data_IF_459961602309
#
_entry.id   IF_459961602309
#
_cell.length_a   1.000
_cell.length_b   1.000
_cell.length_c   1.000
_cell.angle_alpha   90.00
_cell.angle_beta   90.00
_cell.angle_gamma   90.00
#
_symmetry.space_group_name_H-M   'P 1'
#
loop_
_entity.id
_entity.type
_entity.pdbx_description
1 polymer ?
#
# COMPACT_ATOMS: atom_id res chain seq x y z
N UNK A 1 -3.68 -17.38 -9.57
CA UNK A 1 -3.12 -16.06 -8.70
C UNK A 1 -3.74 -16.65 -6.99
N UNK A 2 -3.09 -17.35 -6.25
CA UNK A 2 -3.44 -17.46 -4.44
C UNK A 2 -3.91 -16.68 -3.98
N UNK A 3 -4.67 -16.53 -3.28
CA UNK A 3 -5.17 -15.78 -2.16
C UNK A 3 -3.92 -15.29 -1.36
N UNK A 4 -3.75 -14.09 -0.49
CA UNK A 4 -2.89 -13.26 0.04
C UNK A 4 -3.90 -14.11 1.44
N UNK A 5 -2.58 -14.55 2.32
CA UNK A 5 -2.49 -14.68 4.01
C UNK A 5 -2.89 -13.71 4.57
N UNK A 6 -3.75 -13.02 4.87
CA UNK A 6 -4.21 -11.53 5.78
C UNK A 6 -3.17 -12.18 6.88
N UNK A 7 -2.42 -11.00 7.45
CA UNK A 7 -1.98 -10.56 8.90
C UNK A 7 -1.98 -9.18 9.05
N UNK A 8 -3.31 -8.85 9.90
CA UNK A 8 -3.49 -7.76 10.53
C UNK A 8 -2.95 -7.48 11.53
N UNK A 9 -2.37 -6.10 12.11
CA UNK A 9 -1.28 -5.99 12.98
C UNK A 9 -2.06 -5.86 14.71
N UNK A 10 -3.91 -5.87 14.32
CA UNK A 10 -4.56 -5.91 15.47
C UNK A 10 -5.58 -7.14 14.94
N UNK A 11 -6.23 -7.24 16.11
CA UNK A 11 -7.14 -8.39 15.60
C UNK A 11 -8.51 -7.52 15.44
N UNK A 12 -9.40 -8.29 14.83
CA UNK A 12 -10.90 -7.98 14.88
C UNK A 12 -11.70 -7.62 16.25
N UNK A 13 -11.19 -8.73 17.21
CA UNK A 13 -11.93 -8.74 18.33
C UNK A 13 -11.29 -7.20 19.23
N UNK A 14 -9.84 -7.28 19.34
CA UNK A 14 -8.84 -6.25 20.13
C UNK A 14 -9.38 -4.67 18.98
N UNK A 15 -9.25 -4.76 18.47
CA UNK A 15 -10.41 -3.45 17.87
C UNK A 15 -11.94 -3.13 17.62
N UNK A 16 -12.08 -4.35 18.66
CA UNK A 16 -13.85 -3.45 18.62
C UNK A 16 -13.35 -3.43 20.40
N UNK A 17 -12.26 -4.12 21.25
CA UNK A 17 -12.84 -3.82 22.56
C UNK A 17 -11.81 -2.15 22.47
N UNK A 18 -11.15 -1.96 22.07
CA UNK A 18 -10.62 -0.61 22.05
C UNK A 18 -11.43 0.31 21.73
N UNK A 19 -12.49 0.20 20.49
CA UNK A 19 -13.47 0.61 20.36
C UNK A 19 -14.48 0.92 21.42
N UNK A 20 -14.69 -0.07 22.02
CA UNK A 20 -15.68 -0.21 23.30
C UNK A 20 -14.82 0.84 24.48
N UNK A 21 -13.97 0.34 24.80
CA UNK A 21 -12.89 1.21 25.64
C UNK A 21 -13.07 2.86 25.26
N UNK A 22 -12.59 3.24 24.31
CA UNK A 22 -12.81 4.85 23.67
C UNK A 22 -14.64 5.29 24.46
N UNK A 23 -15.36 4.62 23.86
CA UNK A 23 -16.45 4.93 24.10
C UNK A 23 -16.78 5.45 25.43
N UNK A 24 -16.49 4.63 26.37
CA UNK A 24 -16.72 4.64 28.05
C UNK A 24 -15.90 6.29 28.47
N UNK A 25 -14.87 6.58 27.33
CA UNK A 25 -14.06 7.60 28.09
C UNK A 25 -14.81 9.28 27.83
N UNK A 26 -15.60 9.39 29.06
CA UNK A 26 -16.16 11.06 28.95
C UNK A 26 -15.13 12.23 29.59
N UNK A 27 -14.83 13.10 28.96
CA UNK A 27 -14.43 13.89 30.34
C UNK A 27 -14.52 15.32 29.76
N UNK A 28 -14.17 16.74 30.22
CA UNK A 28 -14.36 17.70 29.85
C UNK A 28 -13.81 18.18 28.60
N UNK A 29 -13.04 17.73 28.00
CA UNK A 29 -12.49 17.98 26.59
C UNK A 29 -12.88 16.40 25.81
N UNK A 30 -12.99 15.81 26.20
CA UNK A 30 -13.27 14.20 25.49
C UNK A 30 -14.51 14.13 25.31
N UNK A 31 -15.35 13.89 24.03
CA UNK A 31 -16.68 13.06 23.89
C UNK A 31 -16.11 11.27 23.20
N UNK A 32 -16.21 10.36 24.27
CA UNK A 32 -15.60 9.23 23.92
C UNK A 32 -16.45 8.70 22.58
N UNK A 33 -18.04 8.25 22.55
CA UNK A 33 -18.83 8.09 21.61
C UNK A 33 -18.25 8.97 20.40
N UNK A 34 -17.77 10.21 19.82
CA UNK A 34 -17.24 10.56 18.92
C UNK A 34 -15.91 10.06 18.57
N UNK A 35 -15.10 10.15 19.62
CA UNK A 35 -13.67 9.31 19.44
C UNK A 35 -13.72 8.04 18.90
N UNK A 36 -14.80 7.01 19.46
CA UNK A 36 -14.98 5.50 19.20
C UNK A 36 -15.62 5.08 17.83
N UNK A 37 -16.33 6.04 17.18
CA UNK A 37 -16.73 6.45 16.00
C UNK A 37 -15.70 6.88 15.28
N UNK A 38 -14.90 7.92 15.37
CA UNK A 38 -14.00 8.42 14.34
C UNK A 38 -13.44 6.83 14.21
N UNK A 39 -12.79 6.18 15.30
CA UNK A 39 -12.19 5.18 14.79
C UNK A 39 -12.65 3.87 14.28
N UNK A 40 -13.85 3.54 14.84
CA UNK A 40 -14.73 2.71 13.96
C UNK A 40 -14.78 3.09 11.73
N UNK A 41 -14.93 4.24 11.64
CA UNK A 41 -15.07 4.86 11.04
C UNK A 41 -13.48 4.70 9.25
N UNK A 42 -12.85 4.58 10.54
CA UNK A 42 -11.22 4.18 10.19
C UNK A 42 -11.28 2.94 9.11
N UNK A 43 -11.72 2.28 10.68
CA UNK A 43 -11.59 0.27 10.52
C UNK A 43 -13.01 0.21 9.36
N UNK A 44 -14.10 0.67 9.00
CA UNK A 44 -15.30 0.01 8.05
C UNK A 44 -14.67 0.78 6.94
N UNK A 45 -14.07 2.21 6.63
CA UNK A 45 -13.86 2.87 5.23
C UNK A 45 -12.38 3.10 4.87
N UNK A 46 -10.89 2.37 6.03
CA UNK A 46 -10.34 2.41 5.32
C UNK A 46 -9.66 3.73 5.44
N UNK A 47 -9.93 5.00 6.03
CA UNK A 47 -9.07 5.66 5.94
C UNK A 47 -8.19 6.18 6.62
N UNK A 48 -7.41 7.14 5.88
CA UNK A 48 -6.27 7.90 6.64
C UNK A 48 -6.55 8.53 7.82
N UNK A 49 -5.77 9.25 8.82
CA UNK A 49 -5.23 10.08 9.60
C UNK A 49 -6.29 11.21 9.47
N UNK A 50 -5.52 11.65 8.51
CA UNK A 50 -5.52 12.96 7.57
C UNK A 50 -6.95 13.07 6.86
N UNK A 51 -7.41 11.98 6.40
CA UNK A 51 -8.38 12.25 5.31
C UNK A 51 -9.99 11.77 6.90
N UNK A 52 -9.89 11.41 7.69
CA UNK A 52 -10.29 11.41 9.35
C UNK A 52 -10.85 12.64 9.68
N UNK A 53 -9.58 13.37 9.85
CA UNK A 53 -9.30 14.66 10.54
C UNK A 53 -10.28 15.59 9.45
N UNK A 54 -9.89 15.50 8.30
CA UNK A 54 -10.42 17.00 7.09
C UNK A 54 -11.81 16.44 6.94
N UNK A 55 -12.88 15.36 7.30
CA UNK A 55 -13.84 14.92 6.66
C UNK A 55 -14.29 16.12 6.99
N UNK A 56 -15.91 16.60 7.10
CA UNK A 56 -16.86 17.42 6.66
C UNK A 56 -18.37 16.94 6.77
N UNK A 57 -19.35 17.50 7.51
CA UNK A 57 -20.60 16.27 7.11
C UNK A 57 -21.08 16.62 6.43
N UNK A 58 -20.79 17.40 5.14
CA UNK A 58 -21.34 18.00 3.70
C UNK A 58 -20.72 16.81 2.42
N UNK A 59 -19.45 16.55 3.19
CA UNK A 59 -18.52 15.28 2.69
C UNK A 59 -19.44 13.81 2.64
N UNK A 60 -20.35 13.76 3.65
CA UNK A 60 -20.95 12.39 3.36
C UNK A 60 -22.02 11.92 3.83
N UNK A 61 -23.10 13.48 3.97
CA UNK A 61 -24.18 13.55 4.36
C UNK A 61 -25.31 14.77 3.67
N UNK A 62 -26.38 14.85 3.34
CA UNK A 62 -27.25 15.67 2.64
C UNK A 62 -28.30 15.52 3.47
N UNK A 63 -28.92 16.99 4.18
CA UNK A 63 -30.05 16.74 4.72
C UNK A 63 -30.02 15.62 6.26
N UNK A 64 -29.30 15.48 6.75
CA UNK A 64 -28.38 14.48 8.05
C UNK A 64 -28.85 13.11 7.51
N UNK A 65 -28.88 12.83 6.63
CA UNK A 65 -28.75 11.25 5.81
C UNK A 65 -27.55 11.21 5.47
N UNK A 66 -26.98 9.64 5.51
CA UNK A 66 -25.55 9.85 4.96
C UNK A 66 -26.01 9.38 3.67
N UNK A 67 -25.11 9.96 2.55
CA UNK A 67 -25.19 9.60 1.06
C UNK A 67 -24.68 8.03 0.93
N UNK A 68 -24.87 7.32 -0.58
CA UNK A 68 -24.11 5.99 -0.94
C UNK A 68 -22.54 6.18 -1.22
N UNK A 69 -22.03 7.45 -1.00
CA UNK A 69 -20.56 7.54 -1.26
C UNK A 69 -20.32 8.90 -0.47
N UNK A 70 -19.18 9.02 0.26
CA UNK A 70 -18.62 9.90 1.00
C UNK A 70 -17.40 10.65 0.05
N UNK A 71 -17.20 12.16 -0.04
CA UNK A 71 -16.15 12.65 -0.50
C UNK A 71 -15.19 12.70 0.37
N UNK A 72 -13.63 12.35 -0.72
CA UNK A 72 -12.63 12.45 0.05
C UNK A 72 -11.57 13.19 -1.25
N UNK A 73 -11.08 14.50 -0.34
CA UNK A 73 -10.46 15.08 -1.47
C UNK A 73 -10.98 15.33 -2.94
N UNK A 74 -12.38 15.48 -2.82
CA UNK A 74 -13.30 15.99 -4.45
C UNK A 74 -13.43 14.37 -5.01
N UNK A 75 -13.26 13.22 -4.19
CA UNK A 75 -13.04 11.93 -4.96
C UNK A 75 -14.44 11.37 -4.47
N UNK A 76 -15.28 10.77 -5.18
CA UNK A 76 -16.61 9.84 -4.78
C UNK A 76 -15.76 8.23 -3.64
N UNK A 77 -16.21 8.26 -2.79
CA UNK A 77 -16.18 7.11 -2.73
C UNK A 77 -17.00 6.08 -2.11
N UNK A 78 -17.36 5.08 -2.87
CA UNK A 78 -18.50 3.99 -2.65
C UNK A 78 -18.95 3.89 -1.00
N UNK A 79 -19.76 3.92 -0.52
CA UNK A 79 -20.03 3.29 1.32
C UNK A 79 -20.44 2.32 1.34
N UNK A 80 -20.10 1.18 1.97
CA UNK A 80 -20.60 -0.21 2.07
C UNK A 80 -22.08 0.23 3.01
N UNK A 81 -23.02 -0.67 3.00
CA UNK A 81 -24.09 -0.57 4.10
C UNK A 81 -24.19 -0.91 5.61
N UNK A 82 -22.88 -1.46 6.10
CA UNK A 82 -22.19 -1.20 7.48
C UNK A 82 -21.33 0.52 7.57
N UNK A 83 -20.55 0.71 6.79
CA UNK A 83 -19.74 2.36 6.63
C UNK A 83 -21.14 3.14 6.59
N UNK A 84 -22.05 3.30 6.19
CA UNK A 84 -23.39 3.58 6.20
C UNK A 84 -24.18 4.22 7.38
N UNK A 85 -24.09 2.63 7.90
CA UNK A 85 -24.72 2.87 9.67
C UNK A 85 -24.15 3.30 10.38
N UNK A 86 -22.69 3.17 10.33
CA UNK A 86 -21.60 3.40 11.37
C UNK A 86 -21.60 5.20 11.12
N UNK A 87 -22.16 5.69 10.46
CA UNK A 87 -22.03 7.15 9.86
C UNK A 87 -23.26 7.64 10.19
N UNK A 88 -24.46 7.66 10.23
CA UNK A 88 -25.34 7.56 10.08
C UNK A 88 -25.93 7.22 11.99
N UNK A 89 -25.30 6.14 12.59
CA UNK A 89 -25.37 6.11 14.26
C UNK A 89 -24.28 7.38 14.60
N UNK A 90 -23.31 7.75 13.35
CA UNK A 90 -22.53 9.04 14.18
C UNK A 90 -23.30 10.18 14.43
N UNK A 91 -23.50 10.60 12.93
CA UNK A 91 -24.31 12.22 12.37
C UNK A 91 -25.74 12.12 13.79
N UNK A 92 -26.39 11.01 13.80
CA UNK A 92 -27.28 10.94 15.48
C UNK A 92 -26.93 11.14 16.24
N UNK A 93 -25.58 10.82 17.13
CA UNK A 93 -25.21 10.59 17.97
C UNK A 93 -25.17 12.44 18.19
N UNK A 94 -24.59 12.97 16.61
CA UNK A 94 -23.75 14.74 17.15
C UNK A 94 -24.98 15.51 17.27
N UNK A 95 -26.15 15.22 16.57
CA UNK A 95 -27.26 15.91 16.22
C UNK A 95 -27.96 15.57 17.87
N UNK A 96 -28.03 14.44 18.30
CA UNK A 96 -28.75 14.10 19.72
C UNK A 96 -28.12 15.45 21.13
N UNK A 97 -26.85 15.24 20.91
CA UNK A 97 -25.63 15.81 21.14
C UNK A 97 -25.58 17.25 21.40
N UNK A 98 -26.33 17.92 20.12
CA UNK A 98 -25.98 19.40 20.14
C UNK A 98 -25.18 19.79 19.19
N UNK A 99 -24.16 19.52 18.82
CA UNK A 99 -22.97 19.41 17.74
C UNK A 99 -23.54 20.21 16.96
N UNK A 100 -23.27 20.96 15.66
CA UNK A 100 -23.42 21.81 14.82
C UNK A 100 -23.28 21.09 13.43
N UNK A 101 -24.51 20.92 12.40
CA UNK A 101 -24.70 19.81 11.59
C UNK A 101 -24.78 20.57 10.40
N UNK A 102 -24.04 22.09 10.31
CA UNK A 102 -23.70 22.54 9.18
C UNK A 102 -23.17 21.86 8.07
N UNK A 103 -22.95 21.91 6.83
CA UNK A 103 -22.01 20.77 5.62
C UNK A 103 -20.67 21.04 6.17
N UNK A 104 -20.50 22.57 6.58
CA UNK A 104 -18.76 22.58 6.62
C UNK A 104 -17.75 22.90 8.31
N UNK A 105 -18.77 22.15 8.69
CA UNK A 105 -18.42 21.34 10.32
C UNK A 105 -17.82 20.31 9.66
N UNK A 106 -16.49 19.87 10.90
CA UNK A 106 -15.81 18.60 11.26
C UNK A 106 -16.68 17.60 11.30
N UNK A 107 -17.19 16.36 10.68
CA UNK A 107 -18.07 15.47 11.12
C UNK A 107 -17.29 14.96 12.21
N UNK A 108 -16.49 14.59 12.42
CA UNK A 108 -15.64 14.13 13.99
C UNK A 108 -14.95 15.36 14.90
N UNK A 109 -15.95 16.31 15.51
CA UNK A 109 -15.50 17.06 16.10
C UNK A 109 -15.33 16.87 17.45
N UNK A 110 -14.04 17.74 18.17
CA UNK A 110 -13.81 17.90 19.05
C UNK A 110 -15.45 18.42 20.59
N UNK A 111 -14.97 17.98 21.53
CA UNK A 111 -16.29 18.18 22.58
C UNK A 111 -16.35 20.26 22.22
N UNK A 112 -15.90 20.87 21.98
CA UNK A 112 -15.94 22.36 21.64
C UNK A 112 -16.34 22.47 20.60
N UNK A 113 -16.51 21.59 19.67
CA UNK A 113 -17.10 21.48 18.07
C UNK A 113 -16.05 22.23 17.12
N UNK A 114 -14.46 21.84 17.60
CA UNK A 114 -13.29 22.06 16.83
C UNK A 114 -13.10 20.93 16.04
N UNK A 115 -12.32 20.99 14.62
CA UNK A 115 -11.53 20.01 14.17
C UNK A 115 -10.19 19.48 15.18
N UNK A 116 -10.12 18.54 14.82
CA UNK A 116 -8.93 17.56 15.86
C UNK A 116 -7.77 17.60 15.25
N UNK A 117 -6.48 18.34 15.84
CA UNK A 117 -4.99 18.55 15.27
C UNK A 117 -4.74 16.95 15.45
N UNK A 118 -4.30 16.46 14.60
CA UNK A 118 -3.12 14.80 14.67
C UNK A 118 -2.67 14.79 16.11
N UNK A 119 -2.10 15.69 16.72
CA UNK A 119 -1.31 15.52 18.33
C UNK A 119 -2.42 15.30 18.81
N UNK A 120 -3.60 15.94 18.98
CA UNK A 120 -4.86 16.04 19.78
C UNK A 120 -5.90 14.72 19.99
N UNK A 121 -6.14 14.37 18.50
CA UNK A 121 -6.33 12.71 18.46
C UNK A 121 -5.59 12.05 19.41
N UNK A 122 -4.53 11.68 18.60
CA UNK A 122 -3.64 11.08 19.39
C UNK A 122 -3.61 10.62 20.83
N UNK A 123 -3.67 11.76 21.53
CA UNK A 123 -3.65 11.91 22.66
C UNK A 123 -5.00 11.29 22.87
N UNK A 124 -6.00 11.44 22.82
CA UNK A 124 -7.42 10.74 22.87
C UNK A 124 -7.47 9.60 22.84
N UNK A 125 -6.80 8.93 22.26
CA UNK A 125 -7.00 7.89 21.75
C UNK A 125 -6.02 6.93 22.67
N UNK A 126 -5.23 7.66 22.98
CA UNK A 126 -4.40 6.78 24.21
C UNK A 126 -4.66 6.66 25.51
N UNK A 127 -5.78 7.34 25.58
CA UNK A 127 -6.93 7.01 26.52
C UNK A 127 -7.95 6.01 26.79
N UNK A 128 -8.28 5.13 24.80
CA UNK A 128 -8.57 3.94 24.92
C UNK A 128 -7.88 2.99 25.37
N UNK A 129 -6.03 3.28 25.38
CA UNK A 129 -5.00 2.27 25.21
C UNK A 129 -5.00 1.42 26.01
N UNK A 130 -4.69 0.35 26.63
CA UNK A 130 -4.29 -0.37 27.04
C UNK A 130 -2.75 -0.45 27.08
N UNK A 131 -2.56 -0.08 28.59
CA UNK A 131 -1.05 -0.27 29.21
C UNK A 131 -0.38 -1.46 28.37
N UNK A 132 1.21 -1.15 27.38
CA UNK A 132 1.86 -2.13 26.67
C UNK A 132 0.93 -2.21 25.48
N UNK A 133 -0.17 -2.04 25.01
CA UNK A 133 -0.98 -1.93 23.74
C UNK A 133 -0.65 -0.58 22.93
N UNK A 134 -0.20 -0.73 21.83
CA UNK A 134 0.84 0.24 20.89
C UNK A 134 -0.94 0.29 19.81
N UNK A 135 -1.72 0.08 19.57
CA UNK A 135 -3.00 0.65 18.51
C UNK A 135 -2.77 1.87 17.93
N UNK A 136 -2.67 1.99 16.99
CA UNK A 136 -2.38 3.35 16.08
C UNK A 136 -3.53 3.45 15.06
N UNK A 137 -4.08 4.66 14.49
CA UNK A 137 -5.32 4.58 13.76
C UNK A 137 -4.48 3.73 11.95
N UNK A 138 -3.32 3.82 12.26
CA UNK A 138 -3.02 3.24 10.55
C UNK A 138 -2.96 1.60 10.69
N UNK A 139 -2.69 1.23 12.00
CA UNK A 139 -2.82 -0.23 12.48
C UNK A 139 -4.28 -1.00 12.58
N UNK A 140 -5.16 0.22 12.75
CA UNK A 140 -7.00 0.13 12.27
C UNK A 140 -7.58 -0.10 11.05
N UNK A 141 -6.53 0.71 10.43
CA UNK A 141 -6.61 0.74 9.24
C UNK A 141 -6.15 -0.17 8.25
N UNK A 142 -5.23 -0.64 8.51
CA UNK A 142 -4.79 -2.02 8.05
C UNK A 142 -5.41 -3.02 8.22
N UNK A 143 -5.96 -3.08 9.47
CA UNK A 143 -7.04 -4.05 10.24
C UNK A 143 -8.43 -4.48 9.20
N UNK A 144 -8.97 -2.87 9.35
CA UNK A 144 -9.78 -3.02 8.41
C UNK A 144 -10.42 -3.49 6.81
N UNK A 145 -9.04 -3.11 6.19
CA UNK A 145 -8.32 -2.94 4.76
C UNK A 145 -8.37 -4.88 4.63
N UNK A 146 -7.84 -5.22 5.13
CA UNK A 146 -7.36 -6.66 6.04
C UNK A 146 -8.85 -7.70 5.74
N UNK A 147 -9.53 -7.13 6.81
CA UNK A 147 -11.40 -7.69 6.62
C UNK A 147 -11.79 -7.44 5.30
N UNK A 148 -11.68 -6.33 5.10
CA UNK A 148 -12.67 -6.42 3.76
C UNK A 148 -11.97 -7.17 2.60
N UNK A 149 -10.36 -7.53 2.46
CA UNK A 149 -10.00 -8.48 1.64
C UNK A 149 -10.99 -9.91 1.92
N UNK A 150 -10.51 -10.42 3.83
CA UNK A 150 -11.09 -11.51 3.86
C UNK A 150 -12.85 -11.54 3.48
N UNK A 151 -13.31 -10.75 3.37
CA UNK A 151 -14.98 -10.80 3.22
C UNK A 151 -14.92 -11.21 1.85
N UNK A 152 -14.19 -9.91 0.76
CA UNK A 152 -14.54 -10.45 -0.71
C UNK A 152 -14.20 -12.13 -0.65
N UNK A 153 -13.09 -12.42 -0.61
CA UNK A 153 -12.82 -13.71 -0.60
C UNK A 153 -13.68 -14.97 -0.63
N UNK A 154 -14.49 -14.81 1.23
CA UNK A 154 -15.53 -15.36 1.75
C UNK A 154 -16.59 -14.89 0.58
N UNK A 155 -16.79 -14.29 -0.18
CA UNK A 155 -18.03 -13.99 -0.69
C UNK A 155 -17.87 -14.69 -2.19
N UNK A 156 -16.79 -15.28 -2.33
CA UNK A 156 -16.55 -15.83 -3.66
C UNK A 156 -16.13 -15.02 -5.16
N UNK A 157 -15.29 -13.83 -4.50
CA UNK A 157 -14.55 -13.06 -5.43
C UNK A 157 -12.78 -13.85 -5.72
N UNK A 158 -12.59 -13.79 -6.92
CA UNK A 158 -11.10 -14.24 -7.27
C UNK A 158 -10.44 -13.37 -6.68
N UNK A 159 -9.05 -13.75 -6.40
CA UNK A 159 -7.72 -13.30 -5.58
C UNK A 159 -7.74 -12.09 -6.49
N UNK A 160 -7.32 -11.91 -7.26
CA UNK A 160 -6.79 -10.57 -8.42
C UNK A 160 -8.29 -9.78 -8.20
N UNK A 161 -9.60 -9.78 -8.12
CA UNK A 161 -10.48 -8.94 -7.84
C UNK A 161 -10.61 -8.76 -6.37
N UNK A 162 -10.40 -9.72 -5.16
CA UNK A 162 -9.99 -8.91 -4.12
C UNK A 162 -9.13 -7.86 -3.89
N UNK A 163 -7.85 -8.61 -4.32
CA UNK A 163 -7.10 -7.48 -4.15
C UNK A 163 -7.19 -6.42 -5.11
N UNK A 164 -7.67 -5.65 -6.51
CA UNK A 164 -8.30 -4.29 -6.86
C UNK A 164 -9.08 -3.93 -5.83
N UNK A 165 -10.33 -4.64 -5.45
CA UNK A 165 -11.15 -4.41 -4.32
C UNK A 165 -10.15 -3.57 -3.09
N UNK A 166 -9.33 -4.11 -3.00
CA UNK A 166 -9.15 -3.75 -1.54
C UNK A 166 -8.01 -2.56 -1.91
N UNK A 167 -7.69 -3.01 -2.88
CA UNK A 167 -6.56 -1.52 -3.74
C UNK A 167 -7.45 -0.24 -3.31
N UNK A 168 -8.40 -0.28 -4.05
CA UNK A 168 -9.53 0.83 -4.25
C UNK A 168 -9.63 1.35 -3.06
N UNK A 169 -10.66 0.47 -1.72
CA UNK A 169 -10.78 0.75 -1.01
C UNK A 169 -9.68 1.28 0.32
N UNK A 170 -8.61 0.83 -0.08
CA UNK A 170 -7.43 1.19 0.65
C UNK A 170 -6.89 2.45 0.13
N UNK A 171 -7.19 2.86 -1.41
CA UNK A 171 -6.91 4.35 -2.20
C UNK A 171 -5.59 4.26 -2.37
N UNK A 172 -4.93 3.16 -2.57
CA UNK A 172 -3.80 2.76 -2.72
C UNK A 172 -3.56 3.02 -4.26
N UNK A 173 -2.11 3.60 -4.85
CA UNK A 173 -1.40 3.74 -5.97
C UNK A 173 -0.99 2.40 -6.38
N UNK A 174 -0.80 1.41 -6.01
CA UNK A 174 0.71 0.36 -6.27
C UNK A 174 -0.64 -1.00 -5.89
N UNK A 175 -0.19 -1.81 -6.38
CA UNK A 175 -0.58 -3.32 -5.91
C UNK A 175 -0.17 -3.86 -5.02
N UNK A 176 1.50 -3.47 -4.45
CA UNK A 176 2.58 -3.42 -3.54
C UNK A 176 2.27 -2.71 -2.72
N UNK A 177 2.20 -1.78 -2.49
CA UNK A 177 1.61 -1.14 -0.84
C UNK A 177 0.39 -1.97 -0.29
N UNK A 178 -0.60 -2.57 -1.49
CA UNK A 178 -1.85 -3.56 -0.97
C UNK A 178 -1.07 -4.60 0.01
N UNK A 179 -0.35 -4.99 -0.60
CA UNK A 179 0.38 -6.59 -0.44
C UNK A 179 0.91 -6.39 1.01
N UNK A 180 1.56 -5.20 0.96
CA UNK A 180 2.09 -4.92 1.94
C UNK A 180 1.46 -4.56 3.59
N UNK A 181 0.12 -3.93 3.01
CA UNK A 181 -0.74 -3.76 3.64
C UNK A 181 -1.21 -5.02 4.01
N UNK A 182 -1.84 -6.15 3.50
CA UNK A 182 -2.43 -7.17 3.66
C UNK A 182 -1.65 -8.30 4.60
N UNK A 183 -0.31 -8.52 3.97
CA UNK A 183 0.84 -9.43 4.63
C UNK A 183 1.57 -8.81 5.73
N UNK A 184 1.14 -7.61 6.44
CA UNK A 184 1.60 -7.14 7.59
C UNK A 184 3.03 -6.68 7.41
N UNK A 185 3.54 -6.38 6.19
CA UNK A 185 4.95 -6.46 5.77
C UNK A 185 5.28 -4.64 5.54
N UNK A 186 4.09 -3.73 6.21
CA UNK A 186 4.07 -2.56 5.84
C UNK A 186 5.04 -2.29 7.02
N UNK A 187 6.98 -2.02 6.21
CA UNK A 187 8.18 -1.46 7.03
C UNK A 187 7.48 -0.14 7.63
N UNK A 188 8.18 0.09 9.37
CA UNK A 188 7.94 0.99 10.21
C UNK A 188 8.28 2.30 9.37
N UNK A 189 7.77 2.94 9.37
CA UNK A 189 8.25 4.71 8.96
C UNK A 189 9.88 5.05 9.48
N UNK A 190 10.76 4.95 8.72
CA UNK A 190 11.81 5.72 9.41
C UNK A 190 13.06 4.14 9.01
N UNK A 191 12.38 3.08 8.90
CA UNK A 191 13.79 2.34 8.83
C UNK A 191 14.18 2.38 7.05
N UNK A 192 15.31 2.88 6.76
CA UNK A 192 16.00 3.25 5.48
C UNK A 192 15.90 1.82 4.73
N UNK A 193 15.84 1.91 3.46
CA UNK A 193 15.69 1.17 2.48
C UNK A 193 17.32 0.79 2.38
N UNK A 194 18.47 -0.43 2.43
CA UNK A 194 19.81 -0.55 2.27
C UNK A 194 19.85 -0.55 1.20
N UNK A 195 20.84 0.46 0.66
CA UNK A 195 21.79 0.46 -0.48
C UNK A 195 21.49 -0.84 -1.44
N UNK A 196 22.09 -1.78 -0.56
CA UNK A 196 21.75 -3.47 -1.43
C UNK A 196 20.03 -3.47 -2.26
N UNK A 197 19.25 -3.15 -1.31
CA UNK A 197 17.90 -3.35 -1.92
C UNK A 197 17.67 -2.21 -3.27
N UNK A 198 18.35 -1.20 -2.72
CA UNK A 198 17.82 -0.10 -4.08
C UNK A 198 18.72 -0.40 -4.81
N UNK A 199 19.80 -0.91 -5.24
CA UNK A 199 20.51 -1.54 -6.78
C UNK A 199 19.48 -2.74 -7.32
N UNK A 200 19.04 -3.58 -6.32
CA UNK A 200 18.24 -4.75 -6.68
C UNK A 200 17.34 -4.32 -7.76
N UNK A 201 16.59 -3.42 -7.21
CA UNK A 201 15.54 -2.43 -7.57
C UNK A 201 15.95 -2.42 -8.94
N UNK A 202 17.27 -1.30 -9.29
CA UNK A 202 17.08 -0.93 -10.49
C UNK A 202 18.16 -1.85 -11.26
N UNK A 203 18.37 -3.23 -11.02
CA UNK A 203 18.93 -4.41 -11.89
C UNK A 203 17.52 -4.95 -12.26
N UNK A 204 16.67 -5.14 -11.31
CA UNK A 204 15.20 -5.80 -12.21
C UNK A 204 14.78 -4.72 -13.22
N UNK A 205 14.54 -3.23 -13.19
CA UNK A 205 14.34 -2.35 -13.80
C UNK A 205 14.94 -2.62 -15.34
N UNK A 206 16.38 -2.39 -15.23
CA UNK A 206 17.15 -2.87 -16.16
C UNK A 206 16.50 -4.38 -17.08
N UNK A 207 16.38 -5.37 -16.53
CA UNK A 207 15.76 -6.82 -16.85
C UNK A 207 14.61 -6.80 -17.58
N UNK A 208 13.59 -6.08 -16.84
CA UNK A 208 12.31 -5.68 -17.33
C UNK A 208 12.19 -4.98 -18.51
N UNK A 209 13.59 -4.43 -19.06
CA UNK A 209 13.37 -3.30 -19.95
C UNK A 209 14.09 -4.08 -21.08
N UNK A 210 14.52 -5.44 -20.82
CA UNK A 210 15.39 -6.10 -21.91
C UNK A 210 14.21 -6.59 -22.44
N UNK A 211 13.21 -6.58 -22.50
CA UNK A 211 11.90 -7.20 -23.20
C UNK A 211 11.82 -6.35 -24.35
N UNK A 212 11.94 -5.42 -23.87
CA UNK A 212 11.21 -4.03 -24.72
C UNK A 212 12.25 -3.09 -25.38
N UNK A 213 13.62 -3.00 -25.13
CA UNK A 213 14.67 -2.38 -25.73
C UNK A 213 15.84 -3.00 -26.36
N UNK A 214 16.46 -2.12 -27.31
CA UNK A 214 17.46 -2.57 -28.01
C UNK A 214 18.18 -2.74 -26.82
N UNK A 215 18.99 -4.27 -27.09
CA UNK A 215 20.77 -5.12 -26.58
C UNK A 215 21.35 -4.25 -25.60
N UNK A 216 21.17 -3.31 -26.46
CA UNK A 216 22.60 -2.20 -26.62
C UNK A 216 22.35 -0.85 -25.29
N UNK A 217 21.14 -0.64 -25.27
CA UNK A 217 20.55 -0.10 -24.29
C UNK A 217 20.44 -0.28 -22.73
N UNK A 218 19.90 -1.57 -22.74
CA UNK A 218 20.37 -2.53 -21.47
C UNK A 218 21.85 -2.87 -21.13
N UNK A 219 23.05 -3.24 -22.20
CA UNK A 219 24.19 -3.68 -21.64
C UNK A 219 24.33 -2.11 -21.13
N UNK A 220 24.23 -0.79 -21.98
CA UNK A 220 24.33 0.36 -20.95
C UNK A 220 24.04 0.29 -19.54
N UNK A 221 22.57 0.81 -19.54
CA UNK A 221 21.81 0.34 -17.98
C UNK A 221 22.20 -0.44 -17.15
N UNK A 222 22.87 -1.83 -17.90
CA UNK A 222 23.71 -2.68 -16.58
C UNK A 222 24.90 -2.30 -16.32
N UNK A 223 25.44 -1.59 -17.05
CA UNK A 223 27.30 -0.71 -17.00
C UNK A 223 26.88 0.50 -16.47
N UNK A 224 26.08 0.84 -16.33
CA UNK A 224 26.03 2.28 -15.26
C UNK A 224 25.03 2.19 -13.87
N UNK A 225 24.35 0.63 -13.80
CA UNK A 225 24.06 0.22 -12.03
C UNK A 225 25.68 -0.40 -11.80
N UNK A 226 26.27 -0.99 -12.59
CA UNK A 226 27.59 -1.51 -12.20
C UNK A 226 28.70 -0.47 -11.45
N UNK A 227 28.56 0.24 -12.28
CA UNK A 227 29.48 1.59 -11.45
C UNK A 227 28.98 2.34 -10.46
N UNK A 228 27.34 2.59 -10.40
CA UNK A 228 27.30 2.90 -8.98
C UNK A 228 27.37 1.67 -8.25
N UNK A 229 26.88 0.64 -8.24
CA UNK A 229 27.10 -0.44 -7.33
C UNK A 229 28.95 -0.53 -6.63
N UNK A 230 29.60 -0.01 -7.46
CA UNK A 230 31.30 -0.02 -7.09
C UNK A 230 31.35 0.89 -6.77
N UNK A 231 31.26 2.74 -6.69
CA UNK A 231 31.60 3.89 -5.74
C UNK A 231 30.38 3.71 -4.77
N UNK A 232 29.47 2.63 -4.68
CA UNK A 232 28.17 2.70 -3.15
C UNK A 232 29.60 2.50 -2.05
N UNK A 233 29.50 3.23 -1.35
CA UNK A 233 30.20 3.67 0.19
C UNK A 233 29.25 2.63 1.24
N UNK A 234 28.48 2.47 0.56
CA UNK A 234 27.18 1.71 1.87
C UNK A 234 27.08 0.13 1.85
N UNK A 235 27.42 -0.47 0.47
CA UNK A 235 27.35 -1.57 0.37
C UNK A 235 29.14 -2.47 0.88
N UNK A 236 28.67 -3.27 1.93
CA UNK A 236 29.57 -4.31 1.84
C UNK A 236 30.32 -4.94 1.12
N UNK A 237 31.58 -5.35 1.21
CA UNK A 237 32.37 -5.92 0.32
C UNK A 237 31.54 -7.45 -0.57
N UNK A 238 30.43 -7.95 0.18
CA UNK A 238 29.86 -9.35 -0.17
C UNK A 238 28.98 -9.01 -0.25
N UNK A 239 28.28 -7.95 -0.39
CA UNK A 239 26.97 -7.75 -0.99
C UNK A 239 27.43 -6.86 -2.49
N UNK A 240 28.37 -6.33 -2.29
CA UNK A 240 28.83 -5.19 -3.87
C UNK A 240 29.05 -6.44 -4.76
N UNK A 241 30.37 -7.58 -4.28
CA UNK A 241 30.41 -8.73 -4.73
C UNK A 241 29.34 -9.29 -5.63
N UNK A 242 28.40 -9.90 -4.65
CA UNK A 242 27.24 -10.15 -4.90
C UNK A 242 26.66 -9.57 -6.35
N UNK A 243 26.13 -8.70 -6.18
CA UNK A 243 25.02 -7.65 -7.21
C UNK A 243 26.18 -7.25 -8.98
N UNK A 244 27.19 -7.37 -8.24
CA UNK A 244 28.25 -7.49 -9.57
C UNK A 244 28.25 -8.61 -10.09
N UNK A 245 28.40 -10.02 -9.22
CA UNK A 245 28.62 -11.03 -10.10
C UNK A 245 26.95 -11.42 -10.85
N UNK A 246 26.14 -11.07 -10.51
CA UNK A 246 24.90 -11.15 -11.00
C UNK A 246 24.86 -10.24 -12.43
N UNK A 247 25.00 -9.13 -12.11
CA UNK A 247 25.03 -8.27 -13.86
C UNK A 247 26.18 -9.25 -14.50
N UNK A 248 27.48 -9.71 -14.39
CA UNK A 248 28.39 -10.42 -15.15
C UNK A 248 27.45 -11.80 -15.84
N UNK A 249 26.94 -12.52 -14.60
CA UNK A 249 26.24 -14.01 -15.07
C UNK A 249 25.20 -13.74 -15.58
N UNK A 250 24.04 -12.13 -15.66
CA UNK A 250 23.31 -11.75 -17.00
C UNK A 250 23.56 -11.34 -18.36
N UNK A 251 24.72 -11.46 -18.54
CA UNK A 251 25.36 -11.07 -19.74
C UNK A 251 26.15 -12.33 -20.41
N UNK A 252 25.65 -13.76 -19.82
CA UNK A 252 26.27 -14.68 -20.38
C UNK A 252 25.40 -16.03 -20.98
N UNK A 253 23.91 -15.18 -20.56
CA UNK A 253 22.47 -16.46 -20.39
C UNK A 253 22.28 -16.38 -21.98
N UNK A 254 22.73 -16.22 -23.35
CA UNK A 254 22.42 -16.01 -24.70
C UNK A 254 23.59 -16.49 -25.83
N UNK A 255 24.64 -17.07 -25.25
CA UNK A 255 25.72 -17.89 -25.77
C UNK A 255 25.82 -19.58 -26.03
N UNK A 256 24.70 -19.88 -25.40
CA UNK A 256 25.07 -21.42 -25.54
C UNK A 256 23.67 -22.08 -25.93
N UNK A 257 22.68 -21.91 -26.77
CA UNK A 257 21.76 -22.54 -27.16
C UNK A 257 21.54 -22.62 -28.60
N UNK A 258 23.02 -22.63 -29.04
CA UNK A 258 23.18 -23.46 -30.65
C UNK A 258 24.38 -24.31 -31.04
N UNK A 259 23.68 -25.71 -30.82
CA UNK A 259 25.10 -26.56 -31.17
C UNK A 259 25.47 -27.58 -30.25
N UNK A 260 25.31 -29.02 -30.27
CA UNK A 260 25.48 -29.63 -29.29
C UNK A 260 27.06 -30.73 -29.37
N UNK A 261 27.84 -31.39 -28.99
CA UNK A 261 27.19 -32.32 -27.54
C UNK A 261 28.67 -32.27 -27.23
N UNK A 262 28.26 -33.29 -25.85
CA UNK A 262 29.86 -33.86 -24.83
C UNK A 262 30.53 -32.91 -23.94
N UNK A 263 30.42 -33.55 -22.88
CA UNK A 263 30.75 -33.45 -21.79
C UNK A 263 32.03 -31.84 -21.23
N UNK A 264 31.11 -32.05 -20.20
CA UNK A 264 31.80 -31.89 -18.66
C UNK A 264 31.11 -31.44 -17.58
N UNK A 265 31.06 -32.35 -16.26
CA UNK A 265 30.67 -32.02 -15.04
C UNK A 265 31.44 -30.48 -14.75
N UNK A 266 30.81 -29.61 -14.46
CA UNK A 266 31.12 -28.38 -13.13
C UNK A 266 29.52 -27.63 -12.83
N UNK A 267 29.05 -28.21 -12.20
CA UNK A 267 27.89 -27.32 -11.47
C UNK A 267 28.17 -25.89 -11.15
N UNK A 268 27.63 -24.99 -12.34
CA UNK A 268 27.94 -23.81 -12.54
C UNK A 268 26.39 -23.08 -11.71
N UNK A 269 26.67 -22.93 -10.32
CA UNK A 269 25.13 -21.99 -9.34
C UNK A 269 25.10 -21.11 -9.97
N UNK A 270 23.84 -21.83 -10.84
CA UNK A 270 23.33 -20.42 -11.67
C UNK A 270 22.61 -19.74 -10.56
N UNK A 271 22.63 -18.73 -9.80
CA UNK A 271 22.56 -18.33 -8.81
C UNK A 271 21.57 -17.10 -9.31
N UNK A 272 19.78 -17.58 -9.16
CA UNK A 272 19.09 -16.21 -9.26
C UNK A 272 18.60 -15.50 -8.75
N UNK A 273 18.29 -14.47 -9.37
CA UNK A 273 18.18 -13.37 -8.27
C UNK A 273 17.13 -13.14 -7.21
N UNK A 274 16.31 -14.49 -7.07
CA UNK A 274 16.08 -14.98 -6.03
C UNK A 274 16.75 -15.67 -5.16
N UNK A 275 18.07 -16.42 -5.76
CA UNK A 275 18.72 -17.02 -4.99
C UNK A 275 20.01 -16.11 -4.26
N UNK A 276 20.11 -15.00 -4.31
CA UNK A 276 20.98 -14.19 -4.24
C UNK A 276 19.72 -13.44 -2.95
N UNK A 277 18.64 -13.12 -3.13
CA UNK A 277 17.74 -12.41 -2.24
C UNK A 277 17.73 -13.29 -0.84
N UNK A 278 17.35 -14.31 -1.22
CA UNK A 278 17.36 -15.95 -0.03
C UNK A 278 18.67 -15.80 0.86
N UNK A 279 19.80 -15.81 0.18
CA UNK A 279 21.54 -15.65 0.69
C UNK A 279 21.77 -13.92 1.53
N UNK A 280 21.15 -12.97 1.15
CA UNK A 280 20.99 -12.23 2.06
C UNK A 280 20.22 -12.32 3.15
N UNK A 281 18.92 -13.06 2.80
CA UNK A 281 18.02 -13.07 4.20
C UNK A 281 18.58 -13.87 5.01
N UNK A 282 18.93 -14.95 4.87
CA UNK A 282 19.56 -16.19 5.94
C UNK A 282 20.63 -15.84 7.07
N UNK A 283 21.24 -14.32 6.52
CA UNK A 283 22.42 -13.85 7.20
C UNK A 283 22.09 -12.19 7.89
N UNK A 284 20.86 -11.92 7.57
CA UNK A 284 19.85 -11.09 8.37
C UNK A 284 18.66 -11.92 8.64
N UNK A 285 18.34 -11.52 10.18
CA UNK A 285 17.66 -12.09 10.73
C UNK A 285 15.68 -11.18 10.46
N UNK A 286 15.65 -10.69 9.17
CA UNK A 286 14.32 -10.49 8.93
C UNK A 286 13.99 -10.39 7.68
N UNK A 287 12.56 -11.06 7.36
CA UNK A 287 11.34 -11.35 6.06
C UNK A 287 11.66 -12.75 5.75
N UNK A 288 10.51 -13.37 5.59
CA UNK A 288 10.39 -14.73 4.64
C UNK A 288 10.49 -14.53 3.32
N UNK A 289 11.21 -15.36 2.38
CA UNK A 289 11.68 -15.62 1.30
C UNK A 289 10.21 -15.61 0.02
N UNK A 290 9.20 -16.89 0.23
CA UNK A 290 8.29 -17.11 -0.04
C UNK A 290 7.51 -15.88 -0.63
N UNK A 291 7.14 -14.70 0.54
CA UNK A 291 6.49 -14.03 0.27
C UNK A 291 7.19 -12.84 -0.94
N UNK A 292 8.18 -12.80 -0.89
CA UNK A 292 9.26 -11.77 -1.81
C UNK A 292 9.54 -12.31 -3.37
N UNK A 293 9.17 -13.70 -3.81
CA UNK A 293 8.87 -14.73 -5.12
C UNK A 293 7.74 -14.38 -5.77
N UNK A 294 6.78 -14.51 -4.78
CA UNK A 294 5.25 -14.45 -5.17
C UNK A 294 5.15 -12.71 -5.55
N UNK A 295 5.50 -11.75 -4.58
CA UNK A 295 5.70 -10.47 -4.94
C UNK A 295 5.84 -10.39 -6.52
N UNK A 296 6.90 -10.81 -7.10
CA UNK A 296 7.98 -10.58 -8.23
C UNK A 296 6.91 -10.94 -9.31
N UNK A 297 6.44 -11.84 -9.36
CA UNK A 297 6.06 -12.21 -10.59
C UNK A 297 4.40 -11.72 -10.64
N UNK A 298 3.70 -10.34 -9.96
CA UNK A 298 2.82 -10.02 -9.60
C UNK A 298 2.99 -8.71 -10.51
N UNK A 299 4.02 -8.24 -10.27
CA UNK A 299 4.80 -6.36 -10.22
C UNK A 299 4.97 -6.48 -12.43
N UNK A 300 5.71 -7.77 -12.87
CA UNK A 300 6.10 -7.96 -14.17
C UNK A 300 4.48 -8.80 -15.15
N UNK A 301 3.51 -9.13 -14.40
CA UNK A 301 2.01 -9.22 -14.99
C UNK A 301 1.59 -7.65 -14.95
N UNK A 302 1.63 -6.79 -14.18
CA UNK A 302 0.88 -5.50 -14.05
C UNK A 302 1.51 -4.48 -14.94
N UNK A 303 2.89 -4.55 -15.20
CA UNK A 303 3.56 -3.71 -16.16
C UNK A 303 2.81 -4.51 -17.75
N UNK A 304 3.06 -5.73 -18.28
CA UNK A 304 2.64 -6.51 -19.09
C UNK A 304 1.04 -6.08 -19.54
N UNK A 305 0.57 -5.45 -18.82
CA UNK A 305 -1.18 -5.70 -18.76
C UNK A 305 -1.37 -3.69 -19.51
N UNK A 306 -0.30 -3.23 -19.07
CA UNK A 306 -0.39 -1.81 -18.89
C UNK A 306 0.53 -1.08 -20.08
N UNK A 307 1.70 -1.68 -20.68
CA UNK A 307 2.68 -1.08 -21.33
C UNK A 307 2.14 -1.32 -22.94
N UNK A 308 0.97 -1.64 -23.26
CA UNK A 308 0.52 -1.65 -24.97
C UNK A 308 -0.56 -0.47 -25.48
N UNK A 309 -0.57 0.89 -24.77
CA UNK A 309 -1.25 1.47 -25.39
C UNK A 309 -0.25 2.99 -25.27
N UNK A 310 0.47 3.40 -26.40
CA UNK A 310 1.09 4.48 -27.04
C UNK A 310 1.74 4.08 -28.12
N UNK A 311 1.40 3.72 -29.25
CA UNK A 311 1.59 4.14 -31.10
C UNK A 311 0.62 4.49 -31.81
N UNK A 312 0.34 5.29 -32.80
CA UNK A 312 -0.14 5.82 -33.69
C UNK A 312 -1.00 6.52 -33.54
N UNK A 313 -1.27 8.18 -33.99
CA UNK A 313 -1.78 8.70 -34.56
C UNK A 313 -0.81 9.97 -34.89
N UNK A 314 0.25 9.64 -35.89
CA UNK A 314 0.90 11.85 -36.06
C UNK A 314 0.03 11.41 -37.41
N UNK A 315 -0.34 12.75 -37.94
CA UNK A 315 0.12 13.06 -39.27
C UNK A 315 -1.77 13.46 -40.09
N UNK A 316 -1.65 14.83 -40.09
CA UNK A 316 -2.23 15.53 -40.86
C UNK A 316 -2.77 16.65 -40.84
N UNK A 317 -2.10 17.46 -41.45
CA UNK A 317 -2.07 19.07 -41.26
C UNK A 317 -2.81 19.44 -42.08
N UNK A 318 -3.34 20.87 -41.83
CA UNK A 318 -4.59 21.58 -42.71
C UNK A 318 -4.81 23.08 -41.51
N UNK A 319 -3.71 23.43 -42.26
CA UNK A 319 -4.11 24.81 -42.21
C UNK A 319 -5.26 25.65 -42.52
N UNK A 320 -6.54 26.26 -42.02
CA UNK A 320 -6.92 27.55 -42.33
C UNK A 320 -7.82 28.42 -41.23
N UNK A 321 -7.52 29.89 -41.85
CA UNK A 321 -7.95 30.48 -41.22
C UNK A 321 -9.41 30.72 -41.24
N UNK A 322 -10.31 31.46 -40.94
CA UNK A 322 -10.17 33.22 -40.93
C UNK A 322 -10.61 33.79 -40.04
N UNK A 323 -10.48 35.13 -40.86
CA UNK A 323 -11.26 36.20 -40.32
C UNK A 323 -12.74 36.09 -39.55
N UNK A 324 -13.28 36.69 -38.69
CA UNK A 324 -13.26 37.88 -37.98
C UNK A 324 -13.70 37.97 -36.77
#
# INVERSE_FOLDING_TARGET
MSYIKTRPPVGHAETENFIDKLRTVQTRTIDGVVVSNLVRACYECGLKSGELINLTIGDVSKGAKVNDSMLIDGTPVPLTSRAQKVLQDHLDHLKANGYKMYSFNPLSPTKKGHQYSQKSLDNHLKKGAVAGQNITLDKIRQAGICRHYDQMRKEGFSAQECLNRAKVFARLKSYRSTNDILRGSIQPTGQKTTSFIEHLKKLEIAELSYKHKNENEVIRSLNEIRDEIIKDKKLNDKERAALTDYIDSSRFKDKNESHSPEKSRNDQDNTSLVDLIKNHQEKSESYPVDDIIEYFELDKADKLQHGSSTSDIEGKGGSDKPTK
#
